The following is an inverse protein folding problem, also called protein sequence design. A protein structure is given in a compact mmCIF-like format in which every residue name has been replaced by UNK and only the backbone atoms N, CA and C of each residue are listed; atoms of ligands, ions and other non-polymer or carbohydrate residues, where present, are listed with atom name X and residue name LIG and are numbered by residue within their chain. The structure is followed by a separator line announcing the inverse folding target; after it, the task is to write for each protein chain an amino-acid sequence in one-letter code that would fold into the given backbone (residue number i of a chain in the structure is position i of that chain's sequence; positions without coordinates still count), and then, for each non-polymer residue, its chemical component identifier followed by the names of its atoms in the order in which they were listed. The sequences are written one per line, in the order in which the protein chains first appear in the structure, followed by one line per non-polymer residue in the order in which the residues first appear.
data_IF_837182810780
#
_entry.id   IF_837182810780
#
_cell.length_a   1.000
_cell.length_b   1.000
_cell.length_c   1.000
_cell.angle_alpha   90.00
_cell.angle_beta   90.00
_cell.angle_gamma   90.00
#
_symmetry.space_group_name_H-M   'P 1'
#
loop_
_entity.id
_entity.type
_entity.pdbx_description
1 polymer ?
#
# COMPACT_ATOMS: atom_id res chain seq x y z
N UNK A 1 -18.93 5.34 7.95
CA UNK A 1 -18.22 6.32 8.82
C UNK A 1 -16.84 6.35 8.77
N UNK A 2 -16.23 5.79 9.71
CA UNK A 2 -14.87 5.41 9.74
C UNK A 2 -13.51 5.30 8.58
N UNK A 3 -14.42 4.54 7.54
CA UNK A 3 -13.45 4.07 6.65
C UNK A 3 -13.06 5.14 5.48
N UNK A 4 -14.18 5.91 4.84
CA UNK A 4 -14.09 6.92 4.23
C UNK A 4 -13.43 8.01 4.26
N UNK A 5 -13.29 8.26 6.01
CA UNK A 5 -12.57 9.41 6.31
C UNK A 5 -10.77 8.58 6.03
N UNK A 6 -10.08 7.53 6.41
CA UNK A 6 -9.08 7.18 6.08
C UNK A 6 -8.62 7.41 4.45
N UNK A 7 -9.63 6.48 3.61
CA UNK A 7 -9.31 6.99 2.17
C UNK A 7 -9.16 8.62 1.67
N UNK A 8 -9.83 9.25 2.03
CA UNK A 8 -10.21 10.89 1.58
C UNK A 8 -8.31 11.07 2.43
N UNK A 9 -7.92 10.86 3.81
CA UNK A 9 -6.72 11.49 4.21
C UNK A 9 -5.36 10.74 3.89
N UNK A 10 -5.94 10.12 2.99
CA UNK A 10 -4.52 8.79 2.34
C UNK A 10 -4.20 9.85 0.80
N UNK A 11 -6.15 10.16 -0.18
CA UNK A 11 -5.79 11.04 -1.38
C UNK A 11 -5.35 12.43 -0.80
N UNK A 12 -5.59 13.10 0.13
CA UNK A 12 -5.07 14.17 0.78
C UNK A 12 -3.26 13.82 0.87
N UNK A 13 -2.37 13.19 1.31
CA UNK A 13 -1.41 13.11 1.24
C UNK A 13 -0.76 12.42 -0.28
N UNK A 14 -1.41 11.79 -0.85
CA UNK A 14 -1.16 11.75 -2.50
C UNK A 14 -1.10 12.81 -3.50
N UNK A 15 -1.68 13.77 -2.68
CA UNK A 15 -1.84 14.75 -3.81
C UNK A 15 -0.82 15.98 -3.28
N UNK A 16 0.19 15.87 -2.36
CA UNK A 16 0.91 16.58 -1.63
C UNK A 16 2.26 16.67 -2.68
N UNK A 17 3.05 17.44 -2.75
CA UNK A 17 4.34 17.43 -3.41
C UNK A 17 5.34 17.36 -2.78
N UNK A 18 4.70 17.98 -1.71
CA UNK A 18 6.33 17.91 -0.36
C UNK A 18 6.26 16.55 0.26
N UNK A 19 5.78 15.89 0.17
CA UNK A 19 5.78 14.32 0.64
C UNK A 19 6.37 13.40 -0.27
N UNK A 20 7.43 13.18 -0.07
CA UNK A 20 8.59 11.64 -0.31
C UNK A 20 7.95 10.53 0.12
N UNK A 21 7.96 10.36 1.15
CA UNK A 21 7.28 8.57 1.53
C UNK A 21 6.07 8.23 2.63
N UNK A 22 5.26 7.62 2.37
CA UNK A 22 4.04 7.43 3.32
C UNK A 22 4.26 5.95 3.65
N UNK A 23 4.45 5.90 4.98
CA UNK A 23 4.07 4.86 5.83
C UNK A 23 2.87 4.67 6.35
N UNK A 24 2.39 3.30 5.52
CA UNK A 24 1.02 2.70 6.43
C UNK A 24 0.83 1.56 6.53
N UNK A 25 0.19 1.46 7.91
CA UNK A 25 0.01 -0.25 8.61
C UNK A 25 -0.76 -0.63 7.50
N UNK A 26 -0.47 -1.96 7.19
CA UNK A 26 -0.93 -2.94 6.16
C UNK A 26 -2.36 -3.26 6.27
N UNK A 27 -2.76 -3.42 7.83
CA UNK A 27 -4.32 -3.13 8.15
C UNK A 27 -5.02 -2.21 7.66
N UNK A 28 -4.65 -0.99 7.66
CA UNK A 28 -5.35 0.15 6.97
C UNK A 28 -5.35 0.47 5.53
N UNK A 29 -3.85 -0.22 4.76
CA UNK A 29 -3.87 0.03 3.29
C UNK A 29 -5.05 -1.27 2.95
N UNK A 30 -5.23 -2.16 3.51
CA UNK A 30 -6.46 -3.07 2.87
C UNK A 30 -7.62 -2.04 2.53
N UNK A 31 -7.87 -1.29 3.61
CA UNK A 31 -9.32 -0.24 3.79
C UNK A 31 -9.38 0.67 2.86
N UNK A 32 -7.77 1.54 2.43
CA UNK A 32 -7.73 2.34 1.25
C UNK A 32 -6.80 1.69 -0.16
N UNK A 33 -6.84 -0.26 -0.45
CA UNK A 33 -6.71 -0.69 -1.75
C UNK A 33 -6.98 -0.24 -2.78
N UNK A 34 -8.31 0.28 -3.26
CA UNK A 34 -8.55 1.29 -4.30
C UNK A 34 -7.93 2.42 -4.66
N UNK A 35 -7.72 3.05 -3.80
CA UNK A 35 -6.80 4.49 -3.59
C UNK A 35 -5.32 3.98 -3.87
N UNK A 36 -4.78 2.91 -3.11
CA UNK A 36 -3.25 2.63 -3.34
C UNK A 36 -2.83 1.83 -4.54
N UNK A 37 -3.56 0.71 -5.37
CA UNK A 37 -3.36 0.32 -6.40
C UNK A 37 -3.64 1.35 -7.67
N UNK A 38 -4.44 2.41 -7.49
CA UNK A 38 -4.83 3.68 -8.40
C UNK A 38 -3.41 4.48 -8.22
N UNK A 39 -2.74 4.15 -7.45
CA UNK A 39 -1.46 5.52 -7.54
C UNK A 39 -0.18 4.74 -8.22
N UNK A 40 0.16 5.13 -8.93
CA UNK A 40 1.04 4.58 -10.25
C UNK A 40 2.39 5.22 -10.29
N UNK A 41 2.30 6.43 -9.58
CA UNK A 41 3.90 7.44 -9.16
C UNK A 41 4.28 6.88 -8.32
N UNK A 42 5.83 7.01 -8.53
CA UNK A 42 6.68 6.83 -7.79
C UNK A 42 6.74 7.50 -6.63
N UNK A 43 6.49 8.61 -6.08
CA UNK A 43 6.34 9.95 -5.75
C UNK A 43 4.88 9.85 -5.09
N UNK A 44 4.37 10.38 -3.88
CA UNK A 44 5.28 10.05 -3.21
C UNK A 44 5.05 8.30 -2.76
N UNK A 45 6.43 7.43 -2.63
CA UNK A 45 6.53 6.15 -1.95
C UNK A 45 5.68 5.66 -1.26
N UNK A 46 4.77 4.65 -1.26
CA UNK A 46 3.52 4.24 -0.30
C UNK A 46 4.81 3.05 0.08
N UNK A 47 4.90 2.39 1.73
CA UNK A 47 5.24 1.55 2.19
C UNK A 47 4.54 1.05 2.97
N UNK A 48 4.20 -0.50 3.18
CA UNK A 48 3.23 -0.86 3.97
C UNK A 48 3.99 -1.66 5.46
N UNK A 49 4.25 -1.46 6.54
CA UNK A 49 4.01 -1.52 7.78
C UNK A 49 3.49 -2.67 8.60
N UNK A 50 3.72 -3.60 9.61
CA UNK A 50 3.09 -4.03 10.13
C UNK A 50 2.68 -3.22 11.71
N UNK A 51 1.71 -3.88 12.23
CA UNK A 51 1.29 -2.88 13.42
C UNK A 51 2.07 -4.15 14.88
N UNK A 52 1.69 -3.30 16.20
CA UNK A 52 1.94 -4.05 17.25
C UNK A 52 0.89 -5.51 17.35
N UNK A 53 -0.77 -5.21 16.49
CA UNK A 53 -1.82 -6.36 17.12
C UNK A 53 -2.12 -6.81 15.73
N UNK A 54 -1.63 -6.33 14.43
CA UNK A 54 -1.60 -7.28 13.24
C UNK A 54 -0.04 -7.62 12.80
N UNK A 55 0.20 -8.69 12.75
CA UNK A 55 1.68 -8.87 11.84
C UNK A 55 1.46 -8.65 10.79
N UNK A 56 2.83 -8.47 10.00
CA UNK A 56 2.37 -8.11 8.35
C UNK A 56 2.08 -9.82 7.90
N UNK A 57 1.53 -9.30 6.74
CA UNK A 57 0.91 -10.90 6.19
C UNK A 57 1.07 -10.94 4.70
N UNK A 58 2.26 -11.23 4.09
CA UNK A 58 3.12 -10.97 2.73
C UNK A 58 2.16 -11.26 1.54
N UNK A 59 0.95 -12.13 2.23
CA UNK A 59 0.05 -12.64 0.96
C UNK A 59 -0.92 -11.50 0.57
N UNK A 60 -0.77 -10.09 0.98
CA UNK A 60 -1.43 -9.32 0.87
C UNK A 60 -0.28 -8.45 0.58
N UNK A 61 0.28 -8.52 0.02
CA UNK A 61 1.29 -7.06 -0.21
C UNK A 61 0.71 -7.11 -1.62
N UNK A 62 0.94 -5.26 -1.83
CA UNK A 62 0.49 -4.61 -3.63
C UNK A 62 1.40 -4.56 -4.22
N UNK A 63 2.89 -4.95 -3.55
CA UNK A 63 4.02 -5.24 -4.29
C UNK A 63 4.10 -6.64 -5.04
N UNK A 64 4.39 -7.84 -4.55
CA UNK A 64 4.05 -8.63 -4.41
C UNK A 64 3.36 -9.14 -5.56
N UNK A 65 1.69 -8.86 -4.95
CA UNK A 65 0.58 -8.64 -5.85
C UNK A 65 0.78 -7.90 -7.60
N UNK A 66 1.57 -6.93 -7.84
CA UNK A 66 1.81 -6.50 -8.83
C UNK A 66 3.18 -7.60 -9.61
N UNK A 67 4.23 -7.75 -8.65
CA UNK A 67 5.06 -8.87 -9.13
C UNK A 67 4.82 -9.84 -9.69
N UNK A 68 3.52 -10.46 -9.07
CA UNK A 68 2.99 -11.70 -9.42
C UNK A 68 2.90 -12.02 -10.84
N UNK A 69 2.51 -11.18 -11.81
CA UNK A 69 2.60 -10.64 -13.05
C UNK A 69 3.91 -10.96 -13.73
N UNK A 70 5.22 -10.94 -12.84
CA UNK A 70 6.33 -10.72 -13.34
C UNK A 70 7.35 -12.22 -12.75
N UNK A 71 7.02 -12.62 -12.19
CA UNK A 71 7.57 -14.13 -11.40
C UNK A 71 6.62 -15.41 -11.75
N UNK A 72 7.29 -16.09 -12.94
CA UNK A 72 6.91 -17.34 -13.02
C UNK A 72 7.72 -18.36 -11.87
N UNK A 73 7.36 -19.32 -11.10
CA UNK A 73 7.63 -20.01 -10.40
C UNK A 73 9.14 -20.70 -10.34
N UNK A 74 9.71 -20.29 -11.58
CA UNK A 74 11.27 -20.53 -12.21
C UNK A 74 12.15 -19.68 -11.34
N UNK A 75 11.54 -18.88 -11.02
CA UNK A 75 12.43 -17.64 -10.62
C UNK A 75 12.94 -17.87 -8.91
N UNK A 76 12.19 -18.43 -8.50
CA UNK A 76 12.45 -19.00 -6.80
C UNK A 76 12.92 -20.17 -6.31
N UNK A 77 13.84 -20.33 -8.09
CA UNK A 77 14.84 -21.94 -7.46
C UNK A 77 16.14 -21.46 -7.07
#
# INVERSE_FOLDING_TARGET
MLDYDKTDTFRQFLNRDDIGIILINQYIAEMVRQALDAHQHSIPTVLEIPSKKHPYDATKDSILRRARGMFTAEDLR
#
